data_IF_342568598975
#
_entry.id   IF_342568598975
#
_cell.length_a   1.000
_cell.length_b   1.000
_cell.length_c   1.000
_cell.angle_alpha   90.00
_cell.angle_beta   90.00
_cell.angle_gamma   90.00
#
_symmetry.space_group_name_H-M   'P 1'
#
loop_
_entity.id
_entity.type
_entity.pdbx_description
1 polymer ?
#
# COMPACT_ATOMS: atom_id res chain seq x y z
N UNK A 1 -29.24 17.43 -5.53
CA UNK A 1 -30.51 17.16 -6.43
C UNK A 1 -30.62 15.38 -6.62
N UNK A 2 -31.50 14.61 -5.79
CA UNK A 2 -31.69 13.70 -5.71
C UNK A 2 -32.95 12.89 -6.73
N UNK A 3 -32.64 12.22 -7.86
CA UNK A 3 -33.76 11.54 -8.69
C UNK A 3 -34.06 10.42 -8.12
N UNK A 4 -35.25 10.13 -7.54
CA UNK A 4 -36.25 9.27 -7.26
C UNK A 4 -36.43 8.60 -8.31
N UNK A 5 -36.11 7.14 -8.40
CA UNK A 5 -36.20 6.58 -8.99
C UNK A 5 -37.42 5.42 -8.86
N UNK A 6 -38.82 5.25 -9.36
CA UNK A 6 -39.99 5.22 -8.98
C UNK A 6 -40.05 3.03 -9.28
N UNK A 7 -40.09 2.44 -8.83
CA UNK A 7 -40.30 1.30 -9.25
C UNK A 7 -41.96 0.78 -8.94
N UNK A 8 -41.99 0.57 -10.62
CA UNK A 8 -43.83 -0.07 -11.02
C UNK A 8 -43.69 -1.35 -10.25
N UNK A 9 -44.80 -1.46 -9.69
CA UNK A 9 -45.20 -3.12 -9.03
C UNK A 9 -46.03 -3.24 -10.32
N UNK A 10 -45.83 -4.26 -10.95
CA UNK A 10 -47.03 -5.12 -12.18
C UNK A 10 -47.55 -5.88 -11.17
N UNK A 11 -48.87 -6.02 -11.42
CA UNK A 11 -50.18 -6.88 -11.09
C UNK A 11 -50.14 -7.70 -12.33
N UNK A 12 -50.24 -9.09 -11.38
CA UNK A 12 -50.60 -10.13 -11.83
C UNK A 12 -51.89 -10.41 -11.76
N UNK A 13 -52.84 -10.08 -12.68
CA UNK A 13 -54.20 -10.68 -12.28
C UNK A 13 -54.44 -12.61 -12.90
N UNK A 14 -55.06 -12.75 -11.82
CA UNK A 14 -55.56 -14.45 -11.96
C UNK A 14 -56.42 -14.64 -12.88
N UNK A 15 -56.54 -15.17 -13.32
CA UNK A 15 -57.87 -15.29 -14.15
C UNK A 15 -58.08 -16.70 -13.48
N UNK A 16 -59.76 -16.81 -12.94
CA UNK A 16 -60.49 -17.69 -12.48
C UNK A 16 -61.10 -18.57 -13.28
N UNK A 17 -60.93 -19.47 -13.93
CA UNK A 17 -61.64 -20.44 -14.63
C UNK A 17 -61.95 -21.75 -13.96
N UNK A 18 -63.62 -21.01 -13.60
CA UNK A 18 -64.38 -22.11 -13.51
C UNK A 18 -64.65 -23.30 -14.92
N UNK A 19 -64.42 -24.60 -14.50
CA UNK A 19 -65.16 -25.52 -15.65
C UNK A 19 -65.97 -26.59 -14.79
N UNK A 20 -67.58 -26.61 -15.61
CA UNK A 20 -68.43 -27.41 -14.62
C UNK A 20 -68.84 -28.67 -14.86
N UNK A 21 -69.10 -29.28 -14.05
CA UNK A 21 -70.06 -30.47 -14.24
C UNK A 21 -69.47 -31.52 -15.59
N UNK A 22 -69.12 -32.96 -15.04
CA UNK A 22 -69.66 -34.18 -15.21
C UNK A 22 -69.61 -34.94 -14.50
N UNK A 23 -70.64 -35.07 -14.11
CA UNK A 23 -70.70 -36.39 -12.88
C UNK A 23 -71.20 -37.55 -14.20
N UNK A 24 -70.25 -38.25 -14.03
CA UNK A 24 -70.53 -39.66 -14.70
C UNK A 24 -70.08 -41.43 -13.98
N UNK A 25 -70.88 -41.89 -13.45
CA UNK A 25 -71.49 -42.61 -12.87
C UNK A 25 -70.52 -43.95 -13.04
N UNK A 26 -69.41 -43.98 -12.63
CA UNK A 26 -68.51 -45.26 -13.08
C UNK A 26 -68.54 -45.85 -11.49
N UNK A 27 -69.12 -46.86 -11.46
CA UNK A 27 -68.72 -48.03 -10.14
C UNK A 27 -67.53 -48.67 -9.81
N UNK A 28 -67.02 -48.05 -8.63
CA UNK A 28 -65.76 -48.22 -8.27
C UNK A 28 -65.17 -49.57 -8.09
N UNK A 29 -64.61 -50.26 -8.70
CA UNK A 29 -64.21 -51.66 -8.27
C UNK A 29 -62.69 -51.48 -7.93
N UNK A 30 -62.88 -51.53 -6.51
CA UNK A 30 -61.63 -51.16 -5.45
C UNK A 30 -61.10 -52.28 -6.04
N UNK A 31 -59.70 -51.61 -6.57
CA UNK A 31 -58.30 -52.44 -6.30
C UNK A 31 -57.70 -52.59 -4.96
N UNK A 32 -57.59 -53.24 -4.59
CA UNK A 32 -56.78 -53.51 -3.33
C UNK A 32 -55.17 -53.43 -3.97
N UNK A 33 -54.72 -51.71 -2.96
CA UNK A 33 -53.23 -51.75 -3.60
C UNK A 33 -52.90 -52.31 -2.73
N UNK A 34 -51.57 -53.38 -3.51
CA UNK A 34 -50.76 -54.20 -2.38
C UNK A 34 -49.82 -53.43 -1.08
N UNK A 35 -49.95 -53.97 -0.08
CA UNK A 35 -49.80 -53.85 1.34
C UNK A 35 -48.35 -53.03 0.98
N UNK A 36 -47.29 -53.48 0.26
CA UNK A 36 -46.24 -53.27 0.12
C UNK A 36 -45.92 -51.85 -0.56
N UNK A 37 -46.86 -51.38 -1.54
CA UNK A 37 -46.85 -50.14 -2.20
C UNK A 37 -46.85 -48.77 -0.76
N UNK A 38 -47.57 -49.47 0.29
CA UNK A 38 -48.11 -48.46 1.48
C UNK A 38 -46.57 -47.74 2.33
N UNK A 39 -45.70 -48.75 2.42
CA UNK A 39 -44.82 -48.49 2.79
C UNK A 39 -43.55 -47.88 2.38
N UNK A 40 -43.41 -48.40 0.83
CA UNK A 40 -42.26 -47.37 -0.13
C UNK A 40 -43.53 -45.81 -0.24
N UNK A 41 -44.55 -45.73 0.10
CA UNK A 41 -44.96 -44.58 -0.04
C UNK A 41 -44.91 -43.48 1.26
N UNK A 42 -44.53 -44.32 2.26
CA UNK A 42 -44.27 -43.38 3.20
C UNK A 42 -42.74 -43.13 3.59
N UNK A 43 -41.96 -44.29 2.99
CA UNK A 43 -40.87 -43.91 2.76
C UNK A 43 -40.23 -42.56 2.08
N UNK A 44 -40.93 -42.78 0.96
CA UNK A 44 -41.08 -41.35 -0.06
C UNK A 44 -41.52 -40.52 0.28
N UNK A 45 -42.34 -40.21 1.42
CA UNK A 45 -42.98 -39.19 1.67
C UNK A 45 -41.98 -38.63 3.03
N UNK A 46 -41.37 -39.59 3.77
CA UNK A 46 -40.17 -39.16 4.88
C UNK A 46 -39.05 -38.33 3.94
N UNK A 47 -38.77 -39.33 2.84
CA UNK A 47 -37.20 -38.78 2.25
C UNK A 47 -37.58 -37.42 1.47
N UNK A 48 -39.21 -36.73 1.14
CA UNK A 48 -39.41 -35.97 0.44
C UNK A 48 -39.33 -34.89 1.56
N UNK A 49 -39.74 -34.90 2.67
CA UNK A 49 -39.82 -34.11 4.30
C UNK A 49 -38.22 -34.12 4.70
N UNK A 50 -37.20 -34.97 4.60
CA UNK A 50 -35.95 -34.72 5.30
C UNK A 50 -35.57 -33.54 3.79
N UNK A 51 -35.52 -34.31 2.71
CA UNK A 51 -34.91 -33.21 1.78
C UNK A 51 -35.78 -31.75 1.57
N UNK A 52 -36.80 -31.29 2.01
CA UNK A 52 -37.40 -29.87 2.13
C UNK A 52 -36.40 -28.90 3.29
N UNK A 53 -36.44 -30.15 4.43
CA UNK A 53 -36.12 -29.71 5.66
C UNK A 53 -34.34 -29.32 5.40
N UNK A 54 -33.57 -30.33 4.74
CA UNK A 54 -32.44 -29.74 4.30
C UNK A 54 -32.45 -28.79 3.03
N UNK A 55 -33.20 -28.40 2.25
CA UNK A 55 -33.18 -27.30 1.51
C UNK A 55 -33.33 -25.83 2.26
N UNK A 56 -34.37 -26.03 3.29
CA UNK A 56 -34.34 -24.61 3.94
C UNK A 56 -33.40 -24.57 4.94
N UNK A 57 -32.54 -25.15 5.52
CA UNK A 57 -31.28 -25.39 6.57
C UNK A 57 -30.25 -24.97 5.60
N UNK A 58 -30.22 -25.09 4.31
CA UNK A 58 -28.98 -24.49 3.39
C UNK A 58 -29.54 -23.33 3.09
N UNK A 59 -30.86 -23.17 2.48
CA UNK A 59 -31.08 -21.49 2.76
C UNK A 59 -31.05 -20.75 3.27
N UNK A 60 -31.22 -20.75 4.95
CA UNK A 60 -30.39 -20.14 6.09
C UNK A 60 -29.38 -20.27 6.56
N UNK A 61 -28.25 -20.97 6.15
CA UNK A 61 -26.61 -20.49 5.34
C UNK A 61 -26.19 -20.04 4.75
N UNK A 62 -27.24 -19.85 3.59
CA UNK A 62 -27.04 -19.13 2.39
C UNK A 62 -26.88 -17.24 3.43
N UNK A 63 -27.80 -17.46 3.73
CA UNK A 63 -28.85 -16.12 4.33
C UNK A 63 -27.65 -15.56 5.29
N UNK A 64 -27.09 -16.01 6.09
CA UNK A 64 -26.16 -16.18 7.11
C UNK A 64 -25.11 -14.91 6.48
N UNK A 65 -24.58 -16.13 5.44
CA UNK A 65 -23.27 -15.51 4.70
C UNK A 65 -23.35 -14.82 4.24
N UNK A 66 -24.19 -14.56 3.12
CA UNK A 66 -24.77 -13.10 2.49
C UNK A 66 -24.89 -12.08 3.75
N UNK A 67 -25.44 -12.18 4.59
CA UNK A 67 -25.54 -11.09 5.91
C UNK A 67 -24.33 -10.65 6.60
N UNK A 68 -23.39 -12.10 6.46
CA UNK A 68 -21.68 -11.85 6.73
C UNK A 68 -20.92 -10.76 5.76
N UNK A 69 -21.28 -11.34 3.88
CA UNK A 69 -20.44 -10.70 3.07
C UNK A 69 -21.19 -8.68 3.42
N UNK A 70 -22.28 -8.75 3.75
CA UNK A 70 -22.90 -7.45 3.53
C UNK A 70 -21.95 -6.82 4.84
N UNK A 71 -21.72 -7.10 6.04
CA UNK A 71 -21.38 -6.55 7.56
C UNK A 71 -19.66 -6.55 7.03
N UNK A 72 -18.87 -7.28 5.91
CA UNK A 72 -17.48 -6.94 5.75
C UNK A 72 -17.54 -5.74 4.78
N UNK A 73 -18.70 -5.87 3.68
CA UNK A 73 -18.43 -4.71 2.88
C UNK A 73 -18.54 -3.37 3.74
N UNK A 74 -19.78 -2.92 4.48
CA UNK A 74 -19.59 -1.98 5.50
C UNK A 74 -18.38 -1.94 6.26
N UNK A 75 -17.30 -2.90 6.96
CA UNK A 75 -15.91 -2.55 7.21
C UNK A 75 -15.19 -2.20 6.17
N UNK A 76 -15.08 -2.62 5.11
CA UNK A 76 -14.06 -2.61 4.04
C UNK A 76 -14.60 -0.84 3.91
N UNK A 77 -15.57 -0.34 3.81
CA UNK A 77 -15.82 1.65 3.17
C UNK A 77 -15.69 1.79 4.10
N UNK A 78 -15.99 1.69 5.68
CA UNK A 78 -15.52 2.30 6.80
C UNK A 78 -13.88 2.46 6.70
N UNK A 79 -12.96 1.50 6.46
CA UNK A 79 -11.46 1.59 6.59
C UNK A 79 -11.26 2.80 5.07
N UNK A 80 -11.80 2.44 4.16
CA UNK A 80 -11.28 3.14 3.00
C UNK A 80 -11.70 4.72 2.96
N UNK A 81 -12.88 5.28 3.64
CA UNK A 81 -12.96 6.62 4.27
C UNK A 81 -11.85 7.10 4.97
N UNK A 82 -11.59 6.34 6.17
CA UNK A 82 -10.63 6.49 7.28
C UNK A 82 -9.33 7.29 6.25
N UNK A 83 -8.99 5.50 5.59
CA UNK A 83 -7.40 6.50 4.61
C UNK A 83 -7.41 7.26 3.96
N UNK A 84 -8.66 7.55 3.26
CA UNK A 84 -8.85 8.65 2.67
C UNK A 84 -8.67 9.83 3.34
N UNK A 85 -9.10 10.26 4.36
CA UNK A 85 -9.61 11.47 5.09
C UNK A 85 -7.72 11.56 6.17
N UNK A 86 -6.99 10.39 6.00
CA UNK A 86 -5.48 10.62 6.47
C UNK A 86 -4.88 10.45 5.05
N UNK A 87 -4.96 10.08 4.24
CA UNK A 87 -4.22 10.52 2.80
C UNK A 87 -4.25 12.24 2.85
N UNK A 88 -5.38 13.02 3.13
CA UNK A 88 -5.94 14.41 2.37
C UNK A 88 -5.27 14.89 3.51
N UNK A 89 -5.47 14.80 4.62
CA UNK A 89 -4.63 15.29 6.00
C UNK A 89 -2.97 15.84 5.84
N UNK A 90 -2.60 14.46 5.41
CA UNK A 90 -1.10 14.56 5.22
C UNK A 90 -0.64 15.45 3.50
N UNK A 91 -1.79 15.13 2.79
CA UNK A 91 -1.39 16.32 1.41
C UNK A 91 -1.65 17.50 1.84
N UNK A 92 -2.70 18.19 2.68
CA UNK A 92 -2.41 19.38 3.44
C UNK A 92 -1.21 20.13 4.44
N UNK A 93 -1.45 18.95 5.08
CA UNK A 93 0.14 19.59 5.74
C UNK A 93 1.80 19.42 5.21
N UNK A 94 1.69 18.82 3.83
CA UNK A 94 2.81 18.66 2.82
C UNK A 94 2.43 20.11 2.33
N UNK A 95 1.50 20.47 1.80
CA UNK A 95 0.84 21.92 0.73
C UNK A 95 1.52 23.03 2.19
N UNK A 96 1.16 22.63 3.25
CA UNK A 96 1.36 24.05 4.15
C UNK A 96 2.73 23.68 4.70
N UNK A 97 3.65 22.64 4.86
CA UNK A 97 5.22 22.84 4.61
C UNK A 97 6.06 23.45 3.38
N UNK A 98 5.46 22.96 2.53
CA UNK A 98 5.53 23.60 0.80
C UNK A 98 5.74 25.51 0.89
N UNK A 99 4.33 25.97 1.52
CA UNK A 99 4.13 27.48 1.24
C UNK A 99 5.60 27.83 2.71
N UNK A 100 5.90 27.35 3.89
CA UNK A 100 6.12 27.92 4.57
C UNK A 100 7.99 27.58 4.28
N UNK A 101 8.28 26.92 3.32
CA UNK A 101 9.46 26.52 3.14
C UNK A 101 9.93 27.80 1.75
N UNK A 102 9.10 28.14 0.88
CA UNK A 102 8.77 29.28 0.26
C UNK A 102 9.26 30.84 0.77
N UNK A 103 8.26 30.92 1.99
CA UNK A 103 8.28 31.96 2.86
C UNK A 103 9.12 32.08 3.71
N UNK A 104 9.95 31.13 3.80
CA UNK A 104 11.55 31.34 4.29
C UNK A 104 12.53 31.22 3.85
N UNK A 105 12.71 31.21 2.28
CA UNK A 105 13.42 31.23 1.21
C UNK A 105 13.57 33.08 0.52
N UNK A 106 12.22 33.18 0.63
CA UNK A 106 12.04 34.67 0.02
C UNK A 106 12.01 35.54 1.10
N UNK A 107 12.51 35.12 2.94
CA UNK A 107 13.21 35.56 3.41
C UNK A 107 14.17 36.16 3.99
N UNK A 108 15.24 34.69 3.65
CA UNK A 108 16.18 34.78 3.69
C UNK A 108 16.60 35.61 1.70
N UNK A 109 16.22 35.25 1.19
CA UNK A 109 16.78 36.25 -0.05
C UNK A 109 16.22 37.77 -0.05
N UNK A 110 15.53 38.70 0.87
CA UNK A 110 15.44 39.45 1.27
C UNK A 110 16.73 39.93 2.28
N UNK A 111 16.91 38.83 3.01
CA UNK A 111 18.47 39.32 4.36
C UNK A 111 19.62 39.66 3.44
N UNK A 112 19.51 38.28 2.58
CA UNK A 112 20.96 38.34 1.70
C UNK A 112 21.25 39.72 0.83
N UNK A 113 19.89 40.32 0.45
CA UNK A 113 19.90 41.84 -0.51
C UNK A 113 20.51 42.53 0.71
N UNK A 114 19.71 42.89 1.55
CA UNK A 114 20.24 43.40 3.12
C UNK A 114 21.54 43.64 3.16
N UNK A 115 22.26 42.64 3.67
CA UNK A 115 23.35 42.26 4.13
C UNK A 115 24.66 42.96 2.91
N UNK A 116 23.99 42.82 1.37
CA UNK A 116 25.00 43.12 0.40
C UNK A 116 25.04 44.99 0.43
N UNK A 117 23.84 45.52 0.54
CA UNK A 117 23.55 46.88 0.64
C UNK A 117 24.38 47.38 1.83
N UNK A 118 24.43 47.01 3.16
CA UNK A 118 25.48 47.18 4.17
C UNK A 118 26.49 47.14 3.48
N UNK A 119 27.29 45.80 3.62
CA UNK A 119 28.29 45.67 2.46
C UNK A 119 29.34 46.65 1.97
N UNK A 120 27.90 46.98 0.70
CA UNK A 120 28.53 48.35 -0.03
C UNK A 120 28.43 49.74 0.51
N UNK A 121 27.81 49.89 1.33
CA UNK A 121 27.94 51.18 2.11
C UNK A 121 29.23 50.99 2.69
N UNK A 122 29.32 50.18 3.69
CA UNK A 122 30.68 50.06 4.18
C UNK A 122 31.84 50.22 3.59
N UNK A 123 31.98 49.82 2.46
CA UNK A 123 32.97 49.50 1.12
C UNK A 123 33.02 51.01 0.78
N UNK A 124 31.88 51.87 0.46
CA UNK A 124 32.13 53.04 0.31
C UNK A 124 32.32 54.05 1.39
N UNK A 125 32.24 53.98 2.44
CA UNK A 125 32.85 54.68 3.49
C UNK A 125 34.21 54.47 3.56
N UNK A 126 34.46 53.48 3.88
CA UNK A 126 36.30 53.20 3.65
C UNK A 126 37.06 53.53 2.61
N UNK A 127 36.59 53.62 1.10
CA UNK A 127 36.88 54.57 0.14
C UNK A 127 37.23 56.16 0.33
N UNK A 128 35.95 56.41 1.13
CA UNK A 128 35.75 57.95 1.31
C UNK A 128 37.03 58.42 2.05
N UNK A 129 37.26 57.43 3.41
CA UNK A 129 38.33 57.59 4.55
C UNK A 129 39.60 57.54 3.73
N UNK A 130 39.80 56.75 2.79
CA UNK A 130 41.25 56.49 2.32
C UNK A 130 41.42 57.69 1.22
N UNK A 131 40.28 58.40 0.81
CA UNK A 131 40.71 59.90 -0.03
C UNK A 131 40.21 60.69 0.77
N UNK A 132 40.44 61.37 1.85
CA UNK A 132 40.35 62.20 2.48
C UNK A 132 42.03 62.88 2.55
N UNK A 133 42.20 64.12 1.67
CA UNK A 133 43.58 64.65 2.14
C UNK A 133 43.86 64.96 3.21
N UNK A 134 45.10 64.18 3.38
CA UNK A 134 45.58 64.11 4.79
C UNK A 134 45.72 66.08 4.86
N UNK A 135 44.63 67.10 5.01
CA UNK A 135 45.10 68.14 5.09
C UNK A 135 46.26 68.36 6.13
N UNK A 136 47.21 68.72 6.13
CA UNK A 136 48.25 68.91 6.85
C UNK A 136 48.18 70.33 7.83
N UNK A 137 47.12 70.33 8.50
CA UNK A 137 47.23 70.94 10.10
C UNK A 137 47.80 70.87 11.00
N UNK A 138 49.02 70.97 11.29
CA UNK A 138 50.22 71.03 12.26
C UNK A 138 49.31 71.71 13.39
N UNK A 139 48.94 71.30 14.62
CA UNK A 139 48.57 71.92 15.58
C UNK A 139 46.70 71.49 15.23
N UNK A 140 46.38 70.61 16.50
CA UNK A 140 45.47 70.57 17.69
C UNK A 140 45.32 68.92 17.46
N UNK A 141 45.55 68.78 19.19
CA UNK A 141 45.16 67.85 19.58
C UNK A 141 45.33 66.11 19.20
N UNK A 142 45.96 65.66 19.99
CA UNK A 142 45.75 64.18 20.27
C UNK A 142 44.94 63.49 20.44
N UNK A 143 43.21 64.01 21.05
CA UNK A 143 42.03 63.53 21.08
C UNK A 143 41.19 62.74 20.02
N UNK A 144 41.49 62.78 18.57
CA UNK A 144 40.69 62.28 17.57
C UNK A 144 40.85 60.76 17.13
N UNK A 145 42.29 60.53 18.15
CA UNK A 145 42.86 58.70 17.25
C UNK A 145 41.96 57.76 18.37
N UNK A 146 41.46 58.76 19.66
CA UNK A 146 40.70 57.68 20.59
C UNK A 146 39.62 57.61 20.32
N UNK A 147 38.60 58.23 19.65
CA UNK A 147 37.50 58.11 19.49
C UNK A 147 37.33 56.99 18.01
N UNK A 148 37.84 57.30 16.92
CA UNK A 148 37.89 56.48 15.94
C UNK A 148 37.94 54.61 16.45
N UNK A 149 39.18 54.66 17.32
CA UNK A 149 39.15 53.33 17.77
C UNK A 149 38.05 52.91 18.84
N UNK A 150 37.66 53.92 19.17
CA UNK A 150 36.05 53.20 20.13
C UNK A 150 35.16 52.61 19.19
N UNK A 151 35.50 53.74 18.31
CA UNK A 151 33.78 53.66 16.41
C UNK A 151 34.04 52.08 16.40
N UNK A 152 35.27 51.68 15.73
CA UNK A 152 35.85 50.61 15.17
C UNK A 152 35.44 49.49 16.24
N UNK A 153 35.77 49.38 17.42
CA UNK A 153 35.05 48.37 18.71
C UNK A 153 34.10 48.10 19.23
N UNK A 154 33.36 49.65 18.98
CA UNK A 154 31.82 48.91 18.76
C UNK A 154 31.37 48.45 17.32
N UNK A 155 31.57 48.86 16.53
CA UNK A 155 31.25 48.13 15.30
C UNK A 155 31.72 46.66 15.20
N UNK A 156 33.30 46.37 15.55
CA UNK A 156 33.21 45.03 15.63
C UNK A 156 32.57 44.24 16.34
N UNK A 157 32.21 44.58 17.90
CA UNK A 157 31.26 44.18 18.84
C UNK A 157 29.86 43.87 18.10
N UNK A 158 29.59 44.91 17.35
CA UNK A 158 28.16 44.93 16.64
C UNK A 158 28.23 43.70 15.79
N UNK A 159 29.28 43.42 14.86
CA UNK A 159 28.97 42.15 14.21
C UNK A 159 29.29 41.12 14.86
N UNK A 160 29.96 40.81 16.13
CA UNK A 160 30.20 39.48 16.11
C UNK A 160 28.81 39.09 16.97
N UNK A 161 27.87 40.37 17.40
CA UNK A 161 26.77 39.63 18.28
C UNK A 161 25.78 39.45 17.03
N UNK A 162 25.79 40.37 15.93
CA UNK A 162 24.56 39.93 14.92
C UNK A 162 25.25 38.56 14.11
N UNK A 163 26.82 37.95 14.04
CA UNK A 163 27.15 36.71 13.62
C UNK A 163 26.57 35.67 14.72
N UNK A 164 26.85 36.14 16.03
CA UNK A 164 26.45 34.89 17.24
C UNK A 164 25.13 34.64 17.11
N UNK A 165 23.99 36.27 17.12
CA UNK A 165 22.70 35.48 17.33
C UNK A 165 21.83 34.85 15.85
N UNK A 166 22.71 34.86 14.43
CA UNK A 166 22.67 34.10 13.54
C UNK A 166 22.92 32.47 13.87
N UNK A 167 24.02 32.42 14.22
CA UNK A 167 24.43 31.21 14.22
C UNK A 167 23.86 30.31 15.56
N UNK A 168 22.79 31.05 16.49
CA UNK A 168 21.63 30.63 17.45
C UNK A 168 20.99 30.12 16.90
N UNK A 169 20.18 30.58 15.89
CA UNK A 169 19.34 30.74 15.23
C UNK A 169 18.92 29.55 14.23
N UNK A 170 20.56 29.58 13.12
CA UNK A 170 20.96 27.87 12.68
C UNK A 170 20.60 26.83 13.54
N UNK A 171 21.33 26.82 14.94
CA UNK A 171 21.42 25.95 15.31
C UNK A 171 20.04 25.54 16.24
N UNK A 172 19.29 26.49 16.56
CA UNK A 172 17.54 25.90 16.88
C UNK A 172 16.92 25.27 15.90
N UNK A 173 17.14 25.73 14.21
CA UNK A 173 16.26 25.52 13.26
C UNK A 173 16.86 23.93 13.18
N UNK A 174 18.19 24.08 13.30
CA UNK A 174 18.47 22.50 13.06
C UNK A 174 18.61 21.47 14.16
N UNK A 175 18.54 21.59 15.40
CA UNK A 175 17.78 20.87 16.35
C UNK A 175 15.98 20.84 16.36
N UNK A 176 15.40 21.49 15.61
CA UNK A 176 13.82 21.70 15.47
C UNK A 176 13.39 20.50 14.53
N UNK A 177 14.70 20.67 13.32
CA UNK A 177 14.13 19.43 12.29
C UNK A 177 14.33 17.98 12.35
N UNK A 178 16.19 17.99 13.63
CA UNK A 178 16.43 16.84 13.82
C UNK A 178 14.74 15.99 14.69
N UNK A 179 14.57 16.97 15.68
CA UNK A 179 13.17 16.36 16.58
C UNK A 179 12.01 16.31 15.44
N UNK A 180 11.87 16.94 14.16
CA UNK A 180 10.58 16.37 13.60
C UNK A 180 11.33 14.87 12.88
N UNK A 181 12.64 14.99 12.21
CA UNK A 181 12.94 14.42 11.28
C UNK A 181 12.65 12.83 12.71
N UNK A 182 13.17 13.01 13.86
CA UNK A 182 13.12 11.58 14.91
C UNK A 182 11.31 11.18 15.66
N UNK A 183 10.89 12.29 15.14
CA UNK A 183 9.55 12.03 15.38
C UNK A 183 8.20 11.52 14.56
N UNK A 184 9.01 11.85 13.25
CA UNK A 184 8.58 11.23 11.81
C UNK A 184 9.54 9.85 11.95
N UNK A 185 10.39 9.35 12.39
CA UNK A 185 10.94 8.07 12.05
C UNK A 185 10.15 6.91 13.46
N UNK A 186 9.80 7.83 14.40
CA UNK A 186 9.18 6.95 14.99
C UNK A 186 8.02 6.76 14.88
N UNK A 187 6.78 7.44 14.41
CA UNK A 187 5.66 7.55 14.14
C UNK A 187 5.86 6.31 12.62
N UNK A 188 6.71 6.42 11.86
CA UNK A 188 6.53 5.28 10.84
C UNK A 188 7.06 4.32 11.62
N UNK A 189 7.66 3.84 12.31
CA UNK A 189 7.76 2.95 13.09
C UNK A 189 6.43 2.06 13.50
N UNK A 190 5.94 3.23 14.69
CA UNK A 190 4.53 2.68 15.28
C UNK A 190 3.49 2.27 13.67
N UNK A 191 3.41 2.98 13.06
CA UNK A 191 2.45 2.27 11.84
C UNK A 191 3.35 1.07 10.97
N UNK A 192 4.53 0.92 10.91
CA UNK A 192 4.85 -0.11 10.30
C UNK A 192 4.26 -1.46 11.85
N UNK A 193 4.93 -1.06 13.01
CA UNK A 193 4.24 -2.29 13.52
C UNK A 193 2.57 -2.79 13.62
N UNK A 194 1.82 -1.49 13.49
CA UNK A 194 0.51 -1.66 13.55
C UNK A 194 -0.23 -2.40 12.12
N UNK A 195 0.77 -1.96 10.92
CA UNK A 195 0.30 -3.39 9.92
C UNK A 195 0.72 -4.10 9.82
N UNK A 196 2.06 -4.63 10.44
CA UNK A 196 2.48 -6.11 10.67
C UNK A 196 1.36 -6.91 11.68
N UNK A 197 1.25 -6.37 12.81
CA UNK A 197 0.13 -7.05 13.76
C UNK A 197 -0.86 -7.34 13.14
N UNK A 198 -1.70 -6.13 12.69
CA UNK A 198 -2.83 -6.56 11.52
C UNK A 198 -2.77 -7.11 10.71
N UNK A 199 -1.59 -7.57 9.89
CA UNK A 199 -1.57 -8.33 8.28
C UNK A 199 -1.63 -9.96 9.50
N UNK A 200 -0.71 -9.46 10.24
CA UNK A 200 -0.54 -11.19 11.38
C UNK A 200 -1.86 -12.05 11.60
N UNK A 201 -2.93 -11.08 12.62
CA UNK A 201 -3.78 -11.32 12.59
C UNK A 201 -4.96 -11.73 11.53
N UNK A 202 -5.31 -11.30 10.61
CA UNK A 202 -5.34 -11.39 9.42
C UNK A 202 -5.44 -12.99 8.80
N UNK A 203 -3.77 -13.38 8.54
CA UNK A 203 -3.47 -14.28 8.53
C UNK A 203 -3.37 -15.56 9.21
N UNK A 204 -3.46 -15.16 10.99
CA UNK A 204 -4.05 -16.46 11.59
C UNK A 204 -5.65 -16.77 11.93
N UNK A 205 -6.13 -15.40 11.44
CA UNK A 205 -7.93 -16.09 10.97
C UNK A 205 -8.08 -16.55 9.91
N UNK A 206 -7.34 -16.22 8.91
CA UNK A 206 -7.71 -17.47 7.52
C UNK A 206 -7.36 -18.72 7.74
N UNK A 207 -6.14 -18.69 8.64
CA UNK A 207 -5.50 -20.16 8.82
C UNK A 207 -6.83 -21.01 9.51
N UNK A 208 -7.22 -20.48 10.51
CA UNK A 208 -8.47 -20.31 11.67
C UNK A 208 -9.69 -20.80 10.87
N UNK A 209 -10.31 -20.16 9.37
CA UNK A 209 -11.15 -20.84 8.79
C UNK A 209 -10.79 -21.84 7.99
N UNK A 210 -9.42 -21.85 7.33
CA UNK A 210 -8.83 -23.24 6.98
C UNK A 210 -9.39 -24.57 7.61
N UNK A 211 -8.19 -24.70 8.93
CA UNK A 211 -8.40 -25.53 9.78
C UNK A 211 -9.76 -25.92 9.58
N UNK A 212 -11.01 -24.86 10.24
CA UNK A 212 -12.48 -25.40 10.61
C UNK A 212 -13.04 -26.14 9.13
N UNK A 213 -12.21 -25.29 8.00
CA UNK A 213 -13.07 -26.15 6.63
C UNK A 213 -12.46 -27.48 6.83
N UNK A 214 -11.23 -28.12 6.93
CA UNK A 214 -10.69 -29.34 6.40
C UNK A 214 -11.45 -30.23 7.60
N UNK A 215 -11.50 -29.71 9.29
CA UNK A 215 -11.88 -30.31 10.15
C UNK A 215 -13.42 -31.17 9.64
N UNK A 216 -14.31 -30.24 9.24
CA UNK A 216 -15.94 -30.48 8.04
C UNK A 216 -15.65 -31.02 7.46
N UNK A 217 -14.73 -31.10 6.38
CA UNK A 217 -14.66 -32.35 5.66
C UNK A 217 -14.37 -33.96 5.46
N UNK A 218 -13.06 -33.87 6.48
CA UNK A 218 -13.23 -35.34 7.41
C UNK A 218 -14.56 -35.53 7.80
N UNK A 219 -14.99 -35.21 8.37
CA UNK A 219 -16.16 -35.71 8.88
C UNK A 219 -17.37 -36.38 7.84
N UNK A 220 -17.30 -35.98 6.59
CA UNK A 220 -18.31 -36.01 5.42
C UNK A 220 -17.95 -37.28 4.82
N UNK A 221 -16.47 -38.07 5.24
CA UNK A 221 -15.90 -39.12 4.60
C UNK A 221 -15.88 -40.71 5.44
N UNK A 222 -16.70 -40.57 6.29
CA UNK A 222 -16.41 -41.54 6.79
C UNK A 222 -18.21 -42.69 6.56
N UNK A 223 -18.75 -41.89 6.03
CA UNK A 223 -20.42 -43.05 5.42
C UNK A 223 -20.73 -43.22 4.64
N UNK A 224 -19.60 -44.45 4.50
CA UNK A 224 -20.17 -45.48 3.43
C UNK A 224 -19.32 -46.38 3.18
N UNK A 225 -18.97 -47.38 3.44
CA UNK A 225 -19.26 -48.90 2.74
C UNK A 225 -18.72 -49.38 3.47
N UNK A 226 -19.78 -50.18 3.78
CA UNK A 226 -19.56 -51.92 4.35
C UNK A 226 -21.05 -52.53 4.14
N UNK A 227 -21.73 -52.68 2.93
CA UNK A 227 -22.88 -54.37 2.53
C UNK A 227 -22.65 -54.44 1.37
N UNK A 228 -21.93 -56.24 1.35
CA UNK A 228 -22.85 -57.10 1.25
C UNK A 228 -22.05 -57.93 0.47
N UNK A 229 -21.41 -59.16 1.34
CA UNK A 229 -21.49 -60.79 0.85
C UNK A 229 -21.77 -61.60 2.15
N UNK A 230 -22.90 -62.44 1.48
CA UNK A 230 -23.49 -63.38 2.40
C UNK A 230 -22.66 -64.87 2.14
N UNK A 231 -22.33 -65.70 2.84
CA UNK A 231 -22.00 -66.67 2.61
C UNK A 231 -22.35 -68.04 4.23
N UNK A 232 -23.15 -68.61 3.59
CA UNK A 232 -24.07 -69.88 4.68
C UNK A 232 -23.20 -70.41 5.27
N UNK A 233 -23.34 -70.85 6.30
CA UNK A 233 -23.07 -72.34 7.43
C UNK A 233 -23.61 -72.32 8.85
N UNK A 234 -24.03 -73.47 8.65
CA UNK A 234 -25.04 -73.36 10.36
C UNK A 234 -24.28 -74.30 11.26
N UNK A 235 -23.88 -73.63 12.47
CA UNK A 235 -24.03 -74.14 13.61
C UNK A 235 -24.08 -73.94 14.90
N UNK A 236 -25.00 -74.16 15.40
CA UNK A 236 -25.11 -74.76 17.04
C UNK A 236 -24.60 -73.70 17.98
N UNK A 237 -25.40 -73.29 18.97
CA UNK A 237 -25.21 -73.51 20.13
C UNK A 237 -23.63 -72.64 20.95
N UNK A 238 -24.27 -71.41 21.37
CA UNK A 238 -24.53 -71.65 23.09
C UNK A 238 -24.46 -70.42 23.83
N UNK A 239 -25.18 -70.31 24.92
CA UNK A 239 -25.94 -69.18 26.09
C UNK A 239 -24.63 -68.44 26.45
N UNK A 240 -24.45 -67.48 26.02
CA UNK A 240 -23.96 -66.40 27.20
C UNK A 240 -24.37 -64.83 27.57
N UNK A 241 -25.15 -64.76 28.63
CA UNK A 241 -25.31 -63.46 29.35
C UNK A 241 -24.49 -62.55 29.46
N UNK A 242 -23.93 -61.39 28.95
CA UNK A 242 -23.18 -60.23 29.36
C UNK A 242 -24.04 -58.68 29.25
N UNK A 243 -23.73 -58.45 30.86
CA UNK A 243 -24.80 -57.46 31.40
C UNK A 243 -24.09 -56.40 30.44
N UNK A 244 -25.06 -55.21 30.67
CA UNK A 244 -25.28 -54.26 30.42
C UNK A 244 -24.45 -53.38 31.46
N UNK A 245 -22.94 -52.33 31.18
CA UNK A 245 -22.70 -51.00 32.20
C UNK A 245 -22.65 -50.45 31.32
N UNK A 246 -23.70 -49.12 31.96
CA UNK A 246 -23.69 -47.55 31.73
C UNK A 246 -22.56 -46.85 32.62
N UNK A 247 -21.56 -45.99 31.79
CA UNK A 247 -20.40 -45.67 32.30
C UNK A 247 -21.56 -44.09 31.94
N UNK A 248 -21.71 -43.01 32.82
CA UNK A 248 -21.97 -41.89 33.09
C UNK A 248 -20.63 -40.70 33.15
N UNK A 249 -20.10 -40.13 32.26
CA UNK A 249 -19.22 -39.17 32.18
C UNK A 249 -19.74 -37.46 32.81
N UNK A 250 -19.82 -37.68 34.41
CA UNK A 250 -19.99 -36.42 34.58
C UNK A 250 -18.71 -35.14 34.37
N UNK A 251 -18.81 -34.21 34.12
CA UNK A 251 -17.89 -33.18 34.34
C UNK A 251 -18.58 -31.88 34.64
N UNK A 252 -17.50 -31.55 35.44
CA UNK A 252 -17.70 -30.57 36.78
C UNK A 252 -16.72 -29.53 35.87
N UNK A 253 -16.90 -28.23 36.32
CA UNK A 253 -16.56 -27.21 36.66
C UNK A 253 -14.81 -26.94 37.02
N UNK A 254 -13.59 -26.90 36.73
CA UNK A 254 -12.53 -26.39 37.62
C UNK A 254 -12.37 -25.27 36.58
N UNK A 255 -12.36 -23.59 37.71
CA UNK A 255 -11.97 -22.78 37.61
C UNK A 255 -10.35 -23.01 38.49
N UNK A 256 -9.67 -22.75 37.48
CA UNK A 256 -8.53 -21.46 38.82
C UNK A 256 -7.33 -21.06 37.96
N UNK A 257 -6.68 -20.32 37.75
CA UNK A 257 -6.05 -19.07 37.61
C UNK A 257 -4.34 -19.69 37.12
N UNK A 258 -3.70 -19.75 36.26
CA UNK A 258 -1.96 -19.47 36.49
C UNK A 258 -1.77 -19.62 34.63
N UNK A 259 -0.70 -18.37 34.65
CA UNK A 259 -0.01 -17.08 34.78
C UNK A 259 0.87 -16.92 33.47
N UNK A 260 1.09 -15.72 33.06
CA UNK A 260 2.94 -15.39 32.93
C UNK A 260 3.41 -16.11 31.94
N UNK A 261 3.79 -15.95 30.83
CA UNK A 261 4.51 -16.55 29.84
C UNK A 261 4.42 -16.01 28.46
N UNK A 262 5.49 -14.76 28.79
CA UNK A 262 5.90 -13.88 27.56
C UNK A 262 6.46 -12.62 27.74
N UNK A 263 7.53 -12.98 28.59
CA UNK A 263 8.49 -11.75 28.90
C UNK A 263 9.88 -12.20 28.67
N UNK A 264 10.23 -12.49 27.94
CA UNK A 264 11.54 -13.14 27.64
C UNK A 264 12.45 -13.23 26.41
N UNK A 265 11.69 -12.66 25.23
CA UNK A 265 12.02 -12.93 23.87
C UNK A 265 12.91 -11.63 23.42
N UNK A 266 11.94 -10.30 24.10
CA UNK A 266 12.19 -9.26 23.45
C UNK A 266 13.96 -8.49 24.20
N UNK A 267 14.75 -8.59 24.85
CA UNK A 267 15.87 -8.71 25.73
C UNK A 267 16.84 -9.33 24.34
N UNK A 268 16.54 -10.23 23.95
CA UNK A 268 18.42 -10.54 22.81
C UNK A 268 18.10 -9.70 21.69
N UNK A 269 17.18 -8.94 21.38
CA UNK A 269 17.39 -8.41 20.26
C UNK A 269 18.21 -6.92 20.51
N UNK A 270 18.69 -6.69 21.23
CA UNK A 270 18.59 -5.11 21.74
C UNK A 270 20.49 -4.54 21.85
N UNK A 271 21.01 -6.41 22.03
CA UNK A 271 22.44 -6.44 22.28
C UNK A 271 23.89 -5.93 20.83
N UNK A 272 22.88 -6.08 19.83
CA UNK A 272 23.72 -5.68 18.60
C UNK A 272 23.75 -4.60 17.70
N UNK A 273 23.54 -3.63 18.21
CA UNK A 273 23.13 -2.56 17.54
C UNK A 273 23.74 -1.11 17.93
N UNK A 274 25.05 -1.67 18.97
CA UNK A 274 25.86 -0.89 19.77
C UNK A 274 27.18 -0.85 19.58
N UNK A 275 27.90 -1.20 18.51
CA UNK A 275 29.11 -1.46 17.98
C UNK A 275 29.49 -0.89 17.22
N UNK A 276 29.18 -0.02 16.14
CA UNK A 276 29.34 0.51 14.99
C UNK A 276 29.25 1.99 14.72
N UNK A 277 29.70 3.03 16.43
CA UNK A 277 29.89 4.42 16.71
C UNK A 277 31.20 4.72 16.63
N UNK A 278 32.11 4.29 16.58
CA UNK A 278 33.42 5.07 16.75
C UNK A 278 34.33 5.08 15.18
N UNK A 279 35.21 6.09 15.16
CA UNK A 279 35.73 6.03 14.12
C UNK A 279 35.21 6.96 13.00
N UNK A 280 35.08 8.23 13.19
CA UNK A 280 35.87 9.35 11.74
C UNK A 280 36.08 10.50 12.54
N UNK A 281 37.51 11.25 12.39
CA UNK A 281 37.74 12.62 12.61
C UNK A 281 37.63 13.14 11.34
N UNK A 282 37.48 14.62 11.61
CA UNK A 282 37.34 15.40 10.16
C UNK A 282 38.66 15.49 9.47
N UNK A 283 38.55 15.57 8.40
CA UNK A 283 39.90 16.13 7.45
C UNK A 283 39.58 17.37 6.73
N UNK A 284 40.29 18.38 7.17
CA UNK A 284 39.98 19.54 5.99
C UNK A 284 39.85 19.57 4.81
N UNK A 285 39.20 20.91 4.08
CA UNK A 285 39.78 21.88 3.04
C UNK A 285 40.54 21.07 1.69
N UNK A 286 39.53 21.01 0.74
CA UNK A 286 39.99 21.48 -0.53
C UNK A 286 39.11 21.84 -1.21
N UNK A 287 39.47 23.20 -1.76
CA UNK A 287 39.16 24.53 -2.70
C UNK A 287 39.01 23.32 -3.97
N UNK A 288 38.00 23.56 -5.12
CA UNK A 288 37.72 23.73 -6.09
C UNK A 288 36.81 24.00 -7.03
N UNK A 289 37.08 25.22 -7.40
CA UNK A 289 36.59 26.08 -9.07
C UNK A 289 35.30 25.44 -9.44
N UNK A 290 34.36 26.18 -9.39
CA UNK A 290 33.27 26.54 -10.67
C UNK A 290 33.76 26.56 -11.97
N UNK A 291 33.40 25.43 -12.46
CA UNK A 291 33.66 25.25 -14.15
C UNK A 291 32.37 25.65 -14.94
N UNK A 292 31.85 26.72 -15.12
CA UNK A 292 30.55 26.57 -16.06
C UNK A 292 30.92 25.85 -17.53
N UNK A 293 30.51 24.94 -17.46
CA UNK A 293 29.67 24.40 -18.83
C UNK A 293 28.72 24.96 -19.67
N UNK A 294 29.35 25.64 -20.18
CA UNK A 294 28.23 26.35 -21.71
C UNK A 294 27.83 25.24 -22.66
N UNK A 295 26.65 25.02 -22.77
CA UNK A 295 26.05 24.07 -23.40
C UNK A 295 26.16 25.11 -24.89
N UNK A 296 27.13 24.64 -25.73
CA UNK A 296 27.14 24.90 -27.18
C UNK A 296 26.14 23.83 -27.72
N UNK A 297 24.94 24.87 -28.26
CA UNK A 297 24.12 24.30 -29.35
C UNK A 297 25.33 24.78 -30.76
N UNK A 298 25.52 22.70 -31.52
CA UNK A 298 25.85 22.48 -32.62
C UNK A 298 24.81 21.75 -33.83
N UNK A 299 24.11 22.48 -34.23
CA UNK A 299 23.20 22.24 -35.55
C UNK A 299 24.26 21.96 -36.47
N UNK A 300 24.06 20.56 -36.63
CA UNK A 300 25.10 20.71 -38.72
C UNK A 300 25.07 19.29 -38.87
N UNK A 301 23.75 19.72 -39.85
CA UNK A 301 23.43 18.39 -41.55
C UNK A 301 24.96 18.05 -42.13
N UNK A 302 24.44 16.58 -42.51
CA UNK A 302 24.74 16.26 -43.76
C UNK A 302 26.40 15.54 -43.58
N UNK A 303 26.59 14.19 -43.72
CA UNK A 303 27.22 13.30 -44.48
C UNK A 303 27.18 11.79 -44.58
N UNK A 304 26.51 11.82 -45.92
CA UNK A 304 26.19 10.39 -46.39
C UNK A 304 27.67 9.91 -46.18
N UNK A 305 28.11 8.30 -46.17
CA UNK A 305 29.26 7.93 -46.58
C UNK A 305 29.19 6.59 -46.55
N UNK A 306 29.48 5.77 -47.65
CA UNK A 306 29.25 4.52 -47.80
C UNK A 306 30.20 3.16 -46.97
N UNK A 307 30.21 2.58 -46.52
CA UNK A 307 30.83 1.06 -45.83
C UNK A 307 30.73 0.10 -46.27
N UNK A 308 31.62 -0.48 -47.52
CA UNK A 308 31.43 -1.29 -47.86
C UNK A 308 31.01 -3.24 -46.78
N UNK A 309 30.21 -4.38 -46.98
CA UNK A 309 29.89 -5.29 -46.26
C UNK A 309 31.44 -6.03 -46.08
N UNK A 310 32.13 -6.27 -45.06
CA UNK A 310 33.03 -7.35 -44.85
C UNK A 310 31.79 -7.99 -43.73
N UNK A 311 31.84 -9.37 -44.56
CA UNK A 311 31.26 -11.02 -43.78
C UNK A 311 32.43 -11.08 -42.73
N UNK A 312 32.15 -11.09 -41.54
CA UNK A 312 32.57 -11.11 -40.50
C UNK A 312 31.44 -12.02 -39.06
N UNK A 313 31.77 -13.50 -38.62
CA UNK A 313 31.40 -13.77 -37.81
C UNK A 313 29.98 -13.81 -36.97
N UNK A 314 29.32 -14.20 -36.82
CA UNK A 314 27.80 -14.23 -35.38
C UNK A 314 28.87 -14.55 -34.58
N UNK A 315 28.81 -13.86 -33.91
CA UNK A 315 29.46 -13.15 -32.40
C UNK A 315 27.62 -13.32 -31.86
N UNK A 316 27.23 -13.76 -30.75
CA UNK A 316 25.78 -13.42 -30.25
C UNK A 316 26.07 -12.32 -29.31
N UNK A 317 26.07 -10.79 -30.42
CA UNK A 317 25.27 -10.04 -29.32
C UNK A 317 23.85 -9.92 -28.33
N UNK A 318 24.19 -10.28 -27.41
CA UNK A 318 22.98 -10.09 -26.32
C UNK A 318 22.25 -8.77 -26.26
N UNK A 319 21.47 -8.58 -26.37
CA UNK A 319 20.52 -7.12 -26.41
C UNK A 319 21.22 -7.43 -25.02
N UNK A 320 22.07 -6.26 -24.11
CA UNK A 320 22.38 -5.61 -23.35
C UNK A 320 21.00 -4.98 -22.16
N UNK A 321 20.19 -4.28 -23.20
CA UNK A 321 18.82 -3.88 -22.54
C UNK A 321 17.57 -4.22 -22.64
N UNK A 322 17.95 -6.35 -22.35
CA UNK A 322 16.17 -6.33 -22.68
C UNK A 322 15.44 -5.93 -21.10
N UNK A 323 14.10 -5.33 -21.89
CA UNK A 323 13.14 -4.75 -21.56
C UNK A 323 12.36 -6.08 -19.70
N UNK A 324 12.61 -5.80 -19.09
CA UNK A 324 12.23 -7.09 -18.09
C UNK A 324 10.09 -7.18 -17.95
N UNK A 325 9.54 -5.78 -17.67
CA UNK A 325 8.50 -5.49 -17.35
C UNK A 325 7.97 -4.12 -18.06
N UNK A 326 6.49 -3.77 -17.99
CA UNK A 326 6.44 -2.54 -18.04
C UNK A 326 5.37 -2.56 -16.44
N UNK A 327 5.63 -1.57 -15.85
CA UNK A 327 5.08 -1.03 -14.99
C UNK A 327 4.17 -0.18 -14.81
N UNK A 328 3.51 0.65 -16.10
CA UNK A 328 2.69 1.46 -15.70
C UNK A 328 2.76 2.85 -17.61
N UNK A 329 1.75 3.30 -17.57
CA UNK A 329 1.68 4.12 -18.30
C UNK A 329 1.19 5.59 -18.30
N UNK A 330 1.49 6.84 -19.09
CA UNK A 330 1.01 7.98 -18.40
C UNK A 330 0.54 8.52 -20.60
N UNK A 331 -0.14 9.30 -20.44
CA UNK A 331 -0.10 10.24 -21.41
C UNK A 331 0.70 11.61 -21.45
N UNK A 332 1.49 12.19 -22.14
CA UNK A 332 2.16 13.62 -22.34
C UNK A 332 1.38 14.18 -23.27
N UNK A 333 0.11 15.00 -23.10
CA UNK A 333 -0.05 15.74 -24.45
C UNK A 333 -1.17 14.79 -25.49
N UNK A 334 -0.22 13.98 -26.22
CA UNK A 334 -0.42 13.48 -27.27
C UNK A 334 0.52 12.33 -27.37
N UNK A 335 1.64 12.39 -27.14
CA UNK A 335 2.67 11.42 -26.83
C UNK A 335 2.26 10.43 -25.35
N UNK A 336 1.90 9.13 -25.50
CA UNK A 336 1.89 7.94 -24.88
C UNK A 336 3.69 7.82 -24.01
N UNK A 337 3.84 7.70 -23.47
CA UNK A 337 5.39 6.81 -22.25
C UNK A 337 4.71 5.93 -21.63
N UNK A 338 5.32 4.95 -21.59
CA UNK A 338 5.56 3.48 -20.60
C UNK A 338 6.30 3.91 -19.59
N UNK A 339 6.34 3.26 -18.23
CA UNK A 339 7.31 3.00 -17.28
C UNK A 339 8.02 1.38 -17.42
N UNK A 340 9.18 1.47 -18.05
CA UNK A 340 9.59 0.45 -18.40
C UNK A 340 10.63 0.33 -17.52
N UNK A 341 10.43 -1.26 -16.62
CA UNK A 341 11.53 -1.60 -15.63
C UNK A 341 12.11 -2.60 -16.48
N UNK A 342 13.77 -2.39 -15.97
CA UNK A 342 14.86 -3.02 -16.69
C UNK A 342 15.16 -3.77 -15.83
N UNK A 343 16.22 -4.83 -16.34
CA UNK A 343 17.00 -6.23 -15.48
C UNK A 343 18.22 -5.38 -14.54
N UNK A 344 17.47 -5.42 -13.61
CA UNK A 344 18.39 -4.66 -12.18
C UNK A 344 17.34 -3.67 -11.64
N UNK A 345 16.51 -3.41 -11.74
CA UNK A 345 15.01 -3.12 -11.23
C UNK A 345 15.31 -1.31 -11.67
N UNK A 346 15.64 -0.91 -12.46
CA UNK A 346 15.88 0.35 -12.58
C UNK A 346 14.66 0.64 -13.46
N UNK A 347 14.12 1.61 -13.21
CA UNK A 347 12.32 2.40 -14.02
C UNK A 347 12.83 3.31 -14.66
N UNK A 348 12.79 3.43 -15.93
CA UNK A 348 12.24 4.64 -16.97
C UNK A 348 11.45 4.64 -17.54
N UNK A 349 10.80 6.32 -18.05
CA UNK A 349 9.45 6.64 -18.78
C UNK A 349 10.08 6.66 -20.08
N UNK A 350 9.83 5.48 -20.74
CA UNK A 350 10.33 5.40 -22.15
C UNK A 350 9.10 6.13 -23.30
N UNK A 351 9.47 6.37 -24.70
CA UNK A 351 8.53 6.58 -25.37
C UNK A 351 7.86 5.35 -26.21
N UNK A 352 6.40 5.30 -26.75
CA UNK A 352 5.83 4.18 -27.45
C UNK A 352 6.96 3.78 -28.71
N UNK A 353 7.08 5.32 -29.42
CA UNK A 353 7.97 4.32 -30.38
C UNK A 353 9.12 3.56 -30.09
N UNK A 354 9.71 3.79 -29.00
CA UNK A 354 11.13 2.85 -29.01
C UNK A 354 10.66 1.17 -28.49
N UNK A 355 9.53 1.21 -27.75
CA UNK A 355 8.80 0.19 -27.28
C UNK A 355 7.66 -0.70 -27.83
N UNK A 356 7.78 0.04 -28.91
CA UNK A 356 6.67 -0.69 -29.90
C UNK A 356 6.68 -2.04 -30.34
N UNK A 357 8.16 -2.63 -30.32
CA UNK A 357 8.35 -3.96 -31.03
C UNK A 357 9.20 -5.05 -29.63
N UNK A 358 9.04 -4.24 -28.23
CA UNK A 358 8.93 -5.08 -26.94
C UNK A 358 7.90 -6.13 -26.90
N UNK A 359 8.43 -7.41 -26.40
CA UNK A 359 7.54 -8.49 -25.96
C UNK A 359 6.70 -7.98 -25.09
N UNK A 360 7.41 -7.35 -23.50
CA UNK A 360 6.41 -6.67 -22.56
C UNK A 360 5.79 -5.82 -23.16
N UNK A 361 5.48 -4.95 -23.90
CA UNK A 361 4.67 -4.58 -24.38
C UNK A 361 3.21 -5.24 -24.40
N UNK A 362 3.35 -6.36 -25.64
CA UNK A 362 2.58 -7.54 -25.22
C UNK A 362 1.98 -8.05 -24.35
N UNK A 363 2.53 -7.78 -23.07
CA UNK A 363 2.01 -8.93 -21.74
C UNK A 363 1.27 -7.79 -21.43
N UNK A 364 1.95 -6.20 -21.44
CA UNK A 364 1.36 -5.44 -20.70
C UNK A 364 -0.70 -4.96 -21.21
N UNK A 365 -0.26 -5.10 -22.95
CA UNK A 365 -1.30 -5.07 -23.34
C UNK A 365 -2.76 -6.10 -22.71
N UNK A 366 -2.19 -7.45 -23.30
CA UNK A 366 -2.90 -8.66 -22.86
C UNK A 366 -3.22 -8.63 -21.53
N UNK A 367 -2.46 -8.22 -20.45
CA UNK A 367 -2.72 -8.18 -19.12
C UNK A 367 -4.59 -7.08 -18.47
N UNK A 368 -4.45 -5.99 -19.78
CA UNK A 368 -5.22 -4.84 -19.44
C UNK A 368 -6.54 -4.99 -20.49
N UNK A 369 -6.78 -6.16 -21.28
CA UNK A 369 -7.56 -7.01 -22.35
C UNK A 369 -7.68 -6.07 -23.37
N UNK A 370 -6.50 -5.48 -23.81
CA UNK A 370 -6.58 -4.82 -24.83
C UNK A 370 -5.68 -5.42 -25.97
N UNK A 371 -5.98 -5.07 -27.09
CA UNK A 371 -5.02 -5.32 -28.64
C UNK A 371 -4.44 -4.19 -28.87
N UNK A 372 -4.56 -3.07 -28.87
CA UNK A 372 -4.00 -1.64 -29.04
C UNK A 372 -3.96 -0.64 -28.25
N UNK A 373 -2.28 -0.04 -28.30
CA UNK A 373 -2.21 0.73 -27.47
C UNK A 373 -3.13 2.22 -26.85
N UNK A 374 -4.39 2.74 -27.99
CA UNK A 374 -4.56 3.43 -28.54
C UNK A 374 -6.09 3.37 -27.52
N UNK A 375 -6.35 2.28 -27.10
CA UNK A 375 -7.15 2.20 -25.96
C UNK A 375 -7.01 2.49 -24.74
N UNK A 376 -5.80 2.52 -24.24
CA UNK A 376 -5.19 2.52 -22.92
C UNK A 376 -6.47 4.06 -22.44
N UNK A 377 -6.35 3.57 -21.43
CA UNK A 377 -6.63 5.08 -20.62
C UNK A 377 -5.86 6.20 -20.39
N UNK A 378 -6.45 7.32 -20.45
CA UNK A 378 -6.56 9.15 -20.38
C UNK A 378 -5.31 9.14 -18.84
N UNK A 379 -6.03 8.31 -18.16
CA UNK A 379 -5.65 8.76 -16.61
C UNK A 379 -4.45 7.80 -16.37
N UNK A 380 -3.26 8.49 -15.56
CA UNK A 380 -2.37 7.53 -15.26
C UNK A 380 -2.54 6.46 -14.55
N UNK A 381 -1.58 5.24 -14.90
CA UNK A 381 -1.93 3.79 -14.49
C UNK A 381 -0.26 3.42 -14.20
N UNK A 382 -0.35 2.80 -12.86
CA UNK A 382 1.11 2.17 -11.94
C UNK A 382 0.68 0.94 -11.67
N UNK A 383 0.94 -0.41 -11.95
CA UNK A 383 0.67 -1.69 -11.47
C UNK A 383 1.32 -1.09 -9.54
N UNK A 384 2.05 -0.58 -9.64
CA UNK A 384 2.86 -0.74 -8.38
C UNK A 384 3.20 0.98 -7.73
N UNK A 385 2.04 1.67 -7.26
CA UNK A 385 2.02 2.75 -6.58
C UNK A 385 2.99 2.50 -5.04
N UNK A 386 3.24 1.14 -4.73
CA UNK A 386 3.61 1.00 -3.53
C UNK A 386 5.32 0.90 -3.32
N UNK A 387 6.14 0.93 -4.60
CA UNK A 387 7.35 0.76 -4.37
C UNK A 387 8.49 1.70 -5.24
N UNK A 388 7.73 2.96 -5.60
CA UNK A 388 8.28 4.24 -6.01
C UNK A 388 8.82 4.88 -5.14
#
# INVERSE_FOLDING_TARGET
>A
MPTSTRRRASSVSNTDSSNADEQDGHSAKVRLVPQKSWSMLQELKSLEDAHKTAIVNKEKEIAEKDKKLAEMDLELDELMNCETDRIQSLEEEREQLLRDHLAAELREAGLARRIRNLEAQVASLQDNSQNMPLRRNRTIGTASHSSMRLLRLHLANAIQAVTKSAQMNAQATSKSTQTEVDQLAITASKSTQTETFKSSQTKVHQLVMTVSKSAQTEVQLFDGESTTELSNAPISGMLATTTFESTQTELHPLAVATSKSTQTEVQLAAATFESARTELHPLAAATSKSTQTELQVFNGENSFAHVPPAAGKLGSEQPEHAVDYINGHRWIGKNLKFQVVWKGNDATWESFARIQDCVALDAYLKHHGLENTANLSKKKYCINERIA
#
